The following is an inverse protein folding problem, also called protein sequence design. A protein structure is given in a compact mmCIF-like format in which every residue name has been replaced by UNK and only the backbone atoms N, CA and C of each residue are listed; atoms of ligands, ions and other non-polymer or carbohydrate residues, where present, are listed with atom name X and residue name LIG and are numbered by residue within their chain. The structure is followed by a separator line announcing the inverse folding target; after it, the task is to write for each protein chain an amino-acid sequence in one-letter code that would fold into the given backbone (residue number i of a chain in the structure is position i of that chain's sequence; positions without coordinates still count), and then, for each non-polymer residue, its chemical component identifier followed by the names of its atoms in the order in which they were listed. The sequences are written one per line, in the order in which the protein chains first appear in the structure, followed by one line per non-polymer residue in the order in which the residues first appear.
data_IF_662085236666
#
_entry.id   IF_662085236666
#
_cell.length_a   1.000
_cell.length_b   1.000
_cell.length_c   1.000
_cell.angle_alpha   90.00
_cell.angle_beta   90.00
_cell.angle_gamma   90.00
#
_symmetry.space_group_name_H-M   'P 1'
#
loop_
_entity.id
_entity.type
_entity.pdbx_description
1 polymer ?
#
# COMPACT_ATOMS: atom_id res chain seq x y z
N UNK A 1 5.58 -50.21 -15.20
CA UNK A 1 4.69 -50.54 -13.91
C UNK A 1 5.54 -49.66 -12.88
N UNK A 2 6.39 -50.53 -12.58
CA UNK A 2 7.31 -49.99 -11.17
C UNK A 2 7.60 -48.39 -10.92
N UNK A 3 8.43 -48.56 -12.15
CA UNK A 3 9.15 -46.76 -12.29
C UNK A 3 7.93 -45.27 -12.15
N UNK A 4 6.68 -46.05 -12.50
CA UNK A 4 5.40 -45.05 -12.06
C UNK A 4 5.10 -44.68 -10.90
N UNK A 5 4.88 -46.04 -10.47
CA UNK A 5 4.92 -46.01 -8.93
C UNK A 5 5.29 -45.21 -7.60
N UNK A 6 6.90 -45.81 -8.14
CA UNK A 6 7.76 -44.78 -7.74
C UNK A 6 7.78 -43.72 -7.24
N UNK A 7 7.72 -43.06 -8.25
CA UNK A 7 7.46 -41.37 -8.81
C UNK A 7 6.30 -40.77 -8.26
N UNK A 8 5.30 -41.54 -8.00
CA UNK A 8 3.70 -40.78 -7.79
C UNK A 8 3.82 -40.70 -6.69
N UNK A 9 4.11 -41.88 -5.41
CA UNK A 9 4.15 -42.18 -4.23
C UNK A 9 5.55 -40.89 -3.68
N UNK A 10 6.42 -40.71 -4.48
CA UNK A 10 7.72 -39.37 -4.22
C UNK A 10 7.15 -38.35 -3.85
N UNK A 11 6.29 -38.05 -4.73
CA UNK A 11 5.45 -36.81 -4.94
C UNK A 11 4.45 -36.13 -4.25
N UNK A 12 4.06 -37.53 -3.74
CA UNK A 12 2.69 -37.61 -2.68
C UNK A 12 3.14 -37.17 -1.21
N UNK A 13 4.46 -37.55 -0.70
CA UNK A 13 5.29 -37.38 0.68
C UNK A 13 5.89 -35.78 0.77
N UNK A 14 5.70 -34.64 -0.78
CA UNK A 14 6.46 -33.78 -0.74
C UNK A 14 5.35 -32.88 -0.04
N UNK A 15 3.69 -33.46 -0.23
CA UNK A 15 2.72 -32.55 0.01
C UNK A 15 2.42 -32.95 1.29
N UNK A 16 2.66 -33.51 2.28
CA UNK A 16 2.44 -33.22 3.54
C UNK A 16 3.42 -32.76 4.72
N UNK A 17 4.10 -31.38 4.77
CA UNK A 17 4.61 -31.00 5.93
C UNK A 17 4.39 -29.28 5.94
N UNK A 18 3.26 -29.06 5.94
CA UNK A 18 2.95 -27.48 7.56
C UNK A 18 1.34 -27.94 7.60
N UNK A 19 1.67 -28.34 8.83
CA UNK A 19 0.29 -28.03 9.43
C UNK A 19 0.94 -28.04 11.66
N UNK A 20 0.93 -26.81 11.54
CA UNK A 20 0.71 -26.26 12.54
C UNK A 20 1.54 -24.59 13.44
N UNK A 21 0.36 -23.81 13.14
CA UNK A 21 0.62 -22.89 14.38
C UNK A 21 -1.20 -22.00 14.00
N UNK A 22 -1.63 -22.32 14.60
CA UNK A 22 -2.97 -21.56 15.18
C UNK A 22 -2.77 -20.31 16.07
N UNK A 23 -2.46 -19.17 16.28
CA UNK A 23 -2.38 -17.98 16.81
C UNK A 23 -2.71 -17.11 15.60
N UNK A 24 -3.84 -16.04 16.01
CA UNK A 24 -3.82 -15.96 17.27
C UNK A 24 -5.69 -15.06 16.70
N UNK A 25 -6.78 -15.37 17.60
CA UNK A 25 -8.21 -14.94 16.79
C UNK A 25 -8.29 -13.22 17.45
N UNK A 26 -7.78 -12.68 16.11
CA UNK A 26 -8.37 -11.01 16.80
C UNK A 26 -9.09 -10.89 14.83
N UNK A 27 -10.68 -10.62 14.71
CA UNK A 27 -10.98 -9.81 14.14
C UNK A 27 -10.69 -8.50 14.50
N UNK A 28 -10.31 -8.44 12.97
CA UNK A 28 -10.48 -6.70 12.74
C UNK A 28 -9.99 -6.87 11.18
N UNK A 29 -11.28 -6.67 10.37
CA UNK A 29 -10.76 -5.80 8.82
C UNK A 29 -10.65 -4.75 9.54
N UNK A 30 -9.83 -3.97 9.71
CA UNK A 30 -9.41 -2.81 9.59
C UNK A 30 -9.39 -2.11 7.61
N UNK A 31 -10.37 -1.72 7.68
CA UNK A 31 -10.31 -1.19 6.55
C UNK A 31 -9.85 0.40 6.86
N UNK A 32 -8.23 -0.25 7.20
CA UNK A 32 -7.06 1.01 6.90
C UNK A 32 -7.22 1.58 5.68
N UNK A 33 -8.21 2.52 5.47
CA UNK A 33 -7.79 3.40 3.84
C UNK A 33 -6.01 3.71 4.30
N UNK A 34 -5.24 3.00 2.98
CA UNK A 34 -4.06 3.64 2.89
C UNK A 34 -3.61 4.75 3.33
N UNK A 35 -3.01 5.13 4.67
CA UNK A 35 -2.97 6.52 4.97
C UNK A 35 -1.63 6.83 4.35
N UNK A 36 -1.69 7.94 3.24
CA UNK A 36 -0.79 8.55 2.82
C UNK A 36 -0.04 8.89 3.49
N UNK A 37 1.64 8.36 3.83
CA UNK A 37 2.83 9.10 5.26
C UNK A 37 3.56 9.99 4.20
N UNK A 38 3.21 10.06 2.94
CA UNK A 38 3.87 10.92 2.25
C UNK A 38 3.57 10.93 0.30
N UNK A 39 3.50 12.28 0.07
CA UNK A 39 3.61 12.11 -1.24
C UNK A 39 4.64 13.42 -2.04
N UNK A 40 5.28 12.88 -3.35
CA UNK A 40 5.56 13.99 -3.85
C UNK A 40 5.29 15.20 -4.49
N UNK A 41 6.22 16.03 -4.44
CA UNK A 41 5.41 17.75 -4.33
C UNK A 41 5.09 17.78 -5.91
N UNK A 42 5.67 17.32 -7.07
CA UNK A 42 5.85 16.88 -8.23
C UNK A 42 4.12 16.68 -8.58
N UNK A 43 4.22 15.48 -8.29
CA UNK A 43 2.88 14.78 -8.31
C UNK A 43 1.54 15.29 -7.41
N UNK A 44 1.58 16.33 -6.29
CA UNK A 44 0.80 16.61 -5.86
C UNK A 44 0.10 18.33 -6.75
N UNK A 45 1.50 18.97 -7.30
CA UNK A 45 1.09 20.35 -7.58
C UNK A 45 0.95 19.99 -9.55
N UNK A 46 1.08 18.72 -9.95
CA UNK A 46 0.84 18.90 -11.36
C UNK A 46 1.96 19.79 -11.99
N UNK A 47 1.79 20.03 -13.29
CA UNK A 47 2.28 21.05 -14.49
C UNK A 47 2.24 22.28 -13.91
N UNK A 48 1.38 22.75 -13.34
CA UNK A 48 0.69 24.42 -13.09
C UNK A 48 1.93 24.42 -11.70
N UNK A 49 2.73 23.89 -10.89
CA UNK A 49 3.44 23.80 -9.67
C UNK A 49 2.00 24.41 -8.78
N UNK A 50 1.35 24.34 -8.74
CA UNK A 50 -0.68 24.75 -7.96
C UNK A 50 -0.92 24.05 -7.46
N UNK A 51 -1.68 23.52 -6.59
CA UNK A 51 -2.98 22.74 -6.54
C UNK A 51 -4.19 23.73 -5.33
N UNK A 52 -5.26 23.56 -5.51
CA UNK A 52 -6.25 24.01 -4.84
C UNK A 52 -6.90 22.95 -3.81
N UNK A 53 -6.70 22.76 -2.59
CA UNK A 53 -7.29 22.36 -1.53
C UNK A 53 -8.71 23.11 -0.49
N UNK A 54 -9.68 22.38 -0.67
CA UNK A 54 -10.62 22.49 -0.08
C UNK A 54 -10.67 22.05 1.43
N UNK A 55 -10.60 22.78 2.99
CA UNK A 55 -10.53 22.56 3.74
C UNK A 55 -11.49 23.47 4.82
N UNK A 56 -12.43 22.70 5.81
CA UNK A 56 -12.99 23.36 6.35
C UNK A 56 -14.50 24.65 5.80
N UNK A 57 -14.98 24.37 4.65
CA UNK A 57 -15.26 25.27 3.36
C UNK A 57 -14.36 26.64 3.00
N UNK A 58 -13.32 26.14 3.19
CA UNK A 58 -12.77 27.46 2.59
C UNK A 58 -11.63 26.90 1.52
N UNK A 59 -11.14 27.90 0.48
CA UNK A 59 -10.34 27.32 -0.47
C UNK A 59 -9.28 27.77 0.08
N UNK A 60 -7.56 26.86 -0.21
CA UNK A 60 -6.31 27.14 0.12
C UNK A 60 -5.41 26.58 -0.93
N UNK A 61 -3.94 27.65 -0.87
CA UNK A 61 -3.60 27.47 -2.09
C UNK A 61 -2.81 27.03 -1.65
N UNK A 62 -1.69 25.60 -2.16
CA UNK A 62 -0.65 25.15 -2.08
C UNK A 62 0.13 25.22 -3.27
N UNK A 63 1.29 26.17 -3.35
CA UNK A 63 2.47 26.15 -4.32
C UNK A 63 3.79 26.06 -4.03
N UNK A 64 4.67 25.82 -5.11
CA UNK A 64 6.13 25.89 -4.48
C UNK A 64 6.60 27.78 -4.62
N UNK A 65 7.86 27.84 -3.50
CA UNK A 65 7.92 29.19 -3.86
C UNK A 65 9.10 29.77 -4.39
N UNK A 66 9.91 30.69 -4.91
CA UNK A 66 10.58 30.94 -5.80
C UNK A 66 12.04 30.42 -5.21
N UNK A 67 11.95 30.15 -3.92
CA UNK A 67 13.43 29.41 -3.51
C UNK A 67 13.24 28.16 -3.06
N UNK A 68 12.55 27.23 -3.99
CA UNK A 68 11.97 26.07 -4.10
C UNK A 68 11.00 25.47 -2.98
N UNK A 69 10.71 26.21 -1.64
CA UNK A 69 9.94 25.25 -0.60
C UNK A 69 8.27 25.61 -0.89
N UNK A 70 7.73 25.04 -0.33
CA UNK A 70 6.25 24.80 -0.69
C UNK A 70 5.68 25.84 0.30
N UNK A 71 4.49 26.71 0.11
CA UNK A 71 3.91 27.26 1.11
C UNK A 71 2.20 26.89 0.80
N UNK A 72 1.71 27.21 1.57
CA UNK A 72 -0.27 27.17 1.94
C UNK A 72 -0.84 28.84 2.24
N UNK A 73 -1.56 29.15 1.04
CA UNK A 73 -2.17 30.58 1.37
C UNK A 73 -3.77 30.49 1.39
N UNK A 74 -4.51 31.13 2.39
CA UNK A 74 -5.80 31.52 1.76
C UNK A 74 -6.19 32.12 0.67
#
# INVERSE_FOLDING_TARGET
MIIIIITSISIAIEMNKNVHNLNDSSITRKTSSPVIQSINSIELLGKSGVVYIQHNGELYQLRQTKTGKLILTK
#
